data_IF_854127664156
#
_entry.id   IF_854127664156
#
_cell.length_a   1.000
_cell.length_b   1.000
_cell.length_c   1.000
_cell.angle_alpha   90.00
_cell.angle_beta   90.00
_cell.angle_gamma   90.00
#
_symmetry.space_group_name_H-M   'P 1'
#
loop_
_entity.id
_entity.type
_entity.pdbx_description
1 polymer ?
#
# COMPACT_ATOMS: atom_id res chain seq x y z
N UNK A 1 0.82 19.47 9.06
CA UNK A 1 0.10 19.82 7.78
C UNK A 1 -0.62 18.28 7.35
N UNK A 2 -2.07 18.58 7.26
CA UNK A 2 -2.31 17.18 6.54
C UNK A 2 -2.49 16.64 5.35
N UNK A 3 -1.43 16.11 4.87
CA UNK A 3 -1.97 15.69 3.70
C UNK A 3 -3.01 14.95 3.01
N UNK A 4 -3.44 15.73 2.06
CA UNK A 4 -5.09 14.91 1.32
C UNK A 4 -4.81 14.47 0.58
N UNK A 5 -3.51 13.77 -0.07
CA UNK A 5 -2.60 13.22 -0.71
C UNK A 5 -3.53 12.20 -1.01
N UNK A 6 -3.95 11.43 -1.85
CA UNK A 6 -4.80 9.99 -1.86
C UNK A 6 -3.73 8.93 -2.61
N UNK A 7 -3.89 7.72 -2.47
CA UNK A 7 -2.84 6.74 -3.38
C UNK A 7 -4.27 5.47 -2.81
N UNK A 8 -3.96 4.68 -4.51
CA UNK A 8 -4.99 3.27 -4.20
C UNK A 8 -3.63 1.96 -3.97
N UNK A 9 -4.11 1.41 -3.47
CA UNK A 9 -3.31 0.59 -2.73
C UNK A 9 -3.79 -1.12 -3.52
N UNK A 10 -2.34 -1.58 -4.17
CA UNK A 10 -2.81 -2.71 -4.92
C UNK A 10 -3.12 -4.14 -3.69
N UNK A 11 -3.47 -4.99 -4.24
CA UNK A 11 -3.72 -6.60 -3.32
C UNK A 11 -1.62 -6.82 -2.92
N UNK A 12 -1.62 -6.56 -3.85
CA UNK A 12 0.15 -6.93 -3.66
C UNK A 12 0.63 -6.43 -2.42
N UNK A 13 -0.01 -5.05 -2.30
CA UNK A 13 0.79 -4.31 -1.24
C UNK A 13 0.26 -4.64 -0.01
N UNK A 14 -1.29 -4.36 -0.22
CA UNK A 14 -1.93 -5.07 1.35
C UNK A 14 -1.51 -6.33 1.72
N UNK A 15 -1.49 -7.48 0.88
CA UNK A 15 -1.09 -8.74 1.19
C UNK A 15 0.50 -8.64 2.11
N UNK A 16 1.85 -7.93 1.86
CA UNK A 16 2.98 -7.82 2.30
C UNK A 16 2.51 -7.18 3.87
N UNK A 17 2.93 -7.81 4.70
CA UNK A 17 2.55 -7.78 6.23
C UNK A 17 3.43 -6.45 6.44
N UNK A 18 4.64 -6.28 6.48
CA UNK A 18 5.40 -5.42 6.85
C UNK A 18 5.30 -3.87 5.72
N UNK A 19 5.01 -4.09 4.50
CA UNK A 19 4.96 -2.82 3.87
C UNK A 19 3.41 -1.97 4.05
N UNK A 20 2.56 -3.29 3.97
CA UNK A 20 0.68 -2.37 4.51
C UNK A 20 0.92 -1.82 6.21
N UNK A 21 1.74 -3.00 6.86
CA UNK A 21 1.44 -2.19 8.29
C UNK A 21 2.46 -0.71 8.45
N UNK A 22 3.61 -0.73 7.49
CA UNK A 22 4.07 0.75 7.64
C UNK A 22 3.32 1.62 6.69
N UNK A 23 2.47 1.49 5.76
CA UNK A 23 1.69 2.28 5.28
C UNK A 23 0.14 2.46 5.89
N UNK A 24 -0.26 1.60 6.53
CA UNK A 24 -1.32 2.10 6.72
C UNK A 24 -1.13 3.53 8.26
N UNK A 25 -0.64 3.05 9.04
CA UNK A 25 0.29 4.08 10.11
C UNK A 25 0.65 5.21 9.37
N UNK A 26 1.45 5.49 8.51
CA UNK A 26 1.74 6.59 7.69
C UNK A 26 0.32 7.28 7.38
N UNK A 27 -0.98 6.79 7.17
CA UNK A 27 -2.06 7.00 6.95
C UNK A 27 -2.93 7.71 8.41
N UNK A 28 -2.67 6.88 9.65
CA UNK A 28 -3.20 7.25 10.99
C UNK A 28 -2.75 8.65 11.17
N UNK A 29 -2.20 8.81 12.22
CA UNK A 29 -1.47 9.93 12.94
C UNK A 29 0.22 10.40 12.97
N UNK A 30 0.52 11.62 12.37
CA UNK A 30 0.10 12.49 11.50
C UNK A 30 0.24 11.43 10.29
N UNK A 31 -1.55 12.06 9.40
CA UNK A 31 -1.70 11.49 8.21
C UNK A 31 -1.18 12.29 7.04
N UNK A 32 0.13 11.16 6.41
CA UNK A 32 1.00 11.54 5.61
C UNK A 32 0.03 11.34 4.18
N UNK A 33 -0.69 10.39 4.00
CA UNK A 33 -1.41 9.90 3.29
C UNK A 33 -2.48 9.17 3.33
N UNK A 34 -3.77 9.33 2.56
CA UNK A 34 -5.09 9.25 2.44
C UNK A 34 -4.93 7.97 1.58
N UNK A 35 -4.90 6.11 2.34
CA UNK A 35 -5.45 5.12 1.80
C UNK A 35 -6.62 4.79 0.75
N UNK A 36 -6.84 4.01 -0.50
CA UNK A 36 -8.12 3.89 -0.87
C UNK A 36 -7.57 2.18 -1.69
N UNK A 37 -8.85 1.45 -1.65
CA UNK A 37 -8.81 -0.01 -2.43
C UNK A 37 -10.28 -0.27 -2.57
N UNK A 38 -10.38 -0.99 -3.43
CA UNK A 38 -11.89 -1.65 -3.20
C UNK A 38 -11.77 -2.76 -3.05
N UNK A 39 -13.39 -3.36 -3.14
CA UNK A 39 -13.93 -4.75 -2.21
C UNK A 39 -13.07 -6.05 -3.57
N UNK A 40 -12.80 -5.80 -4.36
CA UNK A 40 -12.04 -6.83 -5.01
C UNK A 40 -10.73 -6.86 -5.04
N UNK A 41 -9.54 -5.38 -4.72
CA UNK A 41 -8.51 -5.85 -3.85
C UNK A 41 -8.67 -6.46 -2.50
N UNK A 42 -9.45 -6.04 -1.70
CA UNK A 42 -9.55 -6.75 -0.28
C UNK A 42 -10.00 -8.59 -0.63
N UNK A 43 -11.02 -8.94 -1.64
CA UNK A 43 -10.86 -10.45 -1.84
C UNK A 43 -9.57 -11.03 -2.39
N UNK A 44 -9.24 -10.52 -3.49
CA UNK A 44 -7.53 -10.59 -3.80
C UNK A 44 -6.84 -10.91 -3.27
N UNK A 45 -6.80 -9.86 -1.69
CA UNK A 45 -5.55 -9.52 -0.96
C UNK A 45 -5.75 -11.03 0.57
N UNK A 46 -7.62 -11.15 0.42
CA UNK A 46 -7.89 -12.39 1.08
C UNK A 46 -7.36 -13.63 0.63
N UNK A 47 -7.29 -13.63 -0.81
CA UNK A 47 -6.91 -15.22 -1.48
C UNK A 47 -5.50 -15.04 -1.13
N UNK A 48 -4.72 -14.57 -1.11
CA UNK A 48 -3.53 -14.25 -1.43
C UNK A 48 -2.70 -14.87 0.23
N UNK A 49 -3.49 -14.37 1.07
CA UNK A 49 -3.23 -14.59 2.67
C UNK A 49 -3.45 -15.64 2.74
N UNK A 50 -4.59 -16.75 2.34
CA UNK A 50 -5.29 -17.57 2.47
C UNK A 50 -4.28 -18.91 1.92
N UNK A 51 -4.64 -18.73 0.54
CA UNK A 51 -4.06 -19.36 -0.48
C UNK A 51 -2.43 -19.55 -1.01
N UNK A 52 -1.51 -18.65 -0.56
CA UNK A 52 -0.55 -18.41 -0.99
C UNK A 52 0.39 -18.13 0.57
N UNK A 53 -0.01 -17.65 1.45
CA UNK A 53 0.81 -17.38 2.61
C UNK A 53 0.35 -17.86 3.88
N UNK A 54 -0.68 -19.29 3.41
CA UNK A 54 -1.10 -20.31 4.46
C UNK A 54 -1.86 -19.97 5.44
N UNK A 55 -2.33 -18.51 5.87
CA UNK A 55 -3.33 -18.18 6.94
C UNK A 55 -4.16 -19.02 7.00
N UNK A 56 -4.91 -18.35 8.46
CA UNK A 56 -5.71 -19.06 8.72
C UNK A 56 -7.34 -18.46 8.46
N UNK A 57 -8.05 -18.88 7.16
CA UNK A 57 -8.86 -17.96 6.96
C UNK A 57 -9.85 -17.20 7.76
N UNK A 58 -10.16 -17.32 8.98
CA UNK A 58 -10.50 -16.33 10.51
C UNK A 58 -9.64 -15.39 10.51
N UNK A 59 -8.06 -15.27 10.55
CA UNK A 59 -7.25 -14.63 10.30
C UNK A 59 -7.08 -14.15 9.56
N UNK A 60 -7.42 -13.67 8.10
CA UNK A 60 -7.63 -13.18 7.22
C UNK A 60 -8.54 -12.63 7.04
N UNK A 61 -9.58 -13.43 7.35
CA UNK A 61 -11.02 -12.33 8.27
C UNK A 61 -11.26 -11.33 9.14
N UNK A 62 -10.19 -11.40 10.17
CA UNK A 62 -10.16 -10.50 11.36
C UNK A 62 -9.24 -9.50 10.68
N UNK A 63 -8.01 -9.85 9.99
CA UNK A 63 -7.23 -8.63 9.49
C UNK A 63 -7.99 -7.82 8.26
N UNK A 64 -9.03 -7.88 7.68
CA UNK A 64 -9.89 -7.43 6.79
C UNK A 64 -10.91 -6.77 7.41
N UNK A 65 -11.35 -6.85 8.50
CA UNK A 65 -12.17 -6.19 9.22
C UNK A 65 -11.44 -5.22 9.89
N UNK A 66 -10.26 -5.32 10.59
CA UNK A 66 -9.37 -4.22 11.69
C UNK A 66 -9.23 -3.23 10.39
N UNK A 67 -8.98 -3.80 9.20
CA UNK A 67 -8.31 -2.54 8.57
C UNK A 67 -9.48 -1.80 7.88
N UNK A 68 -10.91 -2.23 7.66
CA UNK A 68 -11.90 -1.87 7.01
C UNK A 68 -12.58 -0.76 7.95
N UNK A 69 -12.76 -0.62 9.54
CA UNK A 69 -12.95 -0.14 11.12
C UNK A 69 -11.87 0.89 10.89
N UNK A 70 -10.75 0.74 10.93
CA UNK A 70 -9.09 1.37 10.61
C UNK A 70 -9.84 2.78 9.64
N UNK A 71 -9.95 2.72 8.35
CA UNK A 71 -10.13 3.12 7.18
C UNK A 71 -12.05 2.84 6.97
N UNK A 72 -12.79 3.62 7.21
CA UNK A 72 -13.81 3.33 6.77
C UNK A 72 -14.18 3.70 5.89
N UNK A 73 -13.83 5.25 5.19
CA UNK A 73 -14.22 5.65 3.40
C UNK A 73 -13.19 5.40 2.52
N UNK A 74 -12.40 3.95 2.92
CA UNK A 74 -11.26 3.84 2.16
C UNK A 74 -11.25 2.70 0.79
N UNK A 75 -12.88 2.53 1.58
CA UNK A 75 -13.49 1.32 -0.27
C UNK A 75 -14.15 2.22 -1.06
N UNK A 76 -13.69 2.20 -2.28
CA UNK A 76 -14.04 2.42 -3.44
C UNK A 76 -15.12 1.53 -4.48
N UNK A 77 -16.19 1.87 -4.75
CA UNK A 77 -17.17 1.53 -4.94
C UNK A 77 -17.66 2.15 -6.30
N UNK A 78 -18.71 1.16 -7.71
CA UNK A 78 -19.02 1.94 -8.74
C UNK A 78 -17.75 2.30 -9.99
N UNK A 79 -16.94 1.58 -9.89
CA UNK A 79 -15.80 1.68 -10.95
C UNK A 79 -15.70 0.73 -12.64
N UNK A 80 -17.13 0.22 -11.99
CA UNK A 80 -17.10 -0.84 -13.31
C UNK A 80 -17.31 -0.84 -14.96
N UNK A 81 -17.95 0.77 -14.37
CA UNK A 81 -18.12 1.24 -16.02
C UNK A 81 -16.80 1.39 -16.75
N UNK A 82 -16.31 1.92 -15.89
CA UNK A 82 -15.01 1.91 -16.84
C UNK A 82 -14.19 1.13 -17.62
N UNK A 83 -14.39 -0.03 -16.94
CA UNK A 83 -13.45 -0.96 -17.06
C UNK A 83 -13.39 -1.77 -18.56
N UNK A 84 -14.25 -1.19 -19.42
CA UNK A 84 -14.04 -1.53 -20.75
C UNK A 84 -13.36 -0.48 -21.86
N UNK A 85 -13.33 0.65 -20.83
CA UNK A 85 -12.13 2.06 -21.65
C UNK A 85 -10.97 1.58 -21.30
N UNK A 86 -10.53 0.62 -20.10
CA UNK A 86 -8.99 0.73 -19.39
C UNK A 86 -8.13 -0.20 -20.85
N UNK A 87 -6.73 -0.02 -20.96
CA UNK A 87 -5.83 -0.49 -21.81
C UNK A 87 -4.68 -1.15 -20.85
N UNK A 88 -4.68 -1.02 -20.14
CA UNK A 88 -3.86 -1.84 -18.80
C UNK A 88 -3.99 -3.40 -18.81
N UNK A 89 -3.43 -4.03 -18.20
CA UNK A 89 -3.44 -5.23 -18.40
C UNK A 89 -4.82 -5.71 -17.63
N UNK A 90 -5.42 -6.99 -18.38
CA UNK A 90 -6.99 -7.00 -18.45
C UNK A 90 -6.91 -7.51 -16.55
N UNK A 91 -6.02 -8.11 -15.99
CA UNK A 91 -6.65 -8.88 -14.41
C UNK A 91 -6.18 -7.36 -13.38
N UNK A 92 -5.51 -6.46 -13.83
CA UNK A 92 -5.68 -5.51 -12.98
C UNK A 92 -6.03 -3.75 -13.67
N UNK A 93 -7.24 -4.08 -14.28
CA UNK A 93 -8.22 -2.87 -14.76
C UNK A 93 -9.09 -2.80 -13.89
N UNK A 94 -9.51 -3.02 -12.98
CA UNK A 94 -10.12 -2.90 -11.42
C UNK A 94 -9.30 -2.06 -10.66
N UNK A 95 -8.18 -2.29 -10.73
CA UNK A 95 -7.22 -1.54 -9.69
C UNK A 95 -7.58 0.35 -10.36
N UNK A 96 -6.82 0.23 -11.59
CA UNK A 96 -6.90 1.33 -12.09
C UNK A 96 -8.03 1.85 -12.31
N UNK A 97 -9.41 1.19 -12.98
CA UNK A 97 -11.09 1.48 -12.45
C UNK A 97 -11.32 2.10 -11.33
N UNK A 98 -11.12 1.73 -10.72
CA UNK A 98 -11.02 1.72 -8.67
C UNK A 98 -10.03 3.38 -8.29
N UNK A 99 -8.95 3.18 -8.65
CA UNK A 99 -8.62 4.15 -8.33
C UNK A 99 -8.25 5.67 -9.65
N UNK A 100 -9.18 5.55 -10.18
CA UNK A 100 -10.09 6.64 -11.44
C UNK A 100 -10.73 7.12 -10.32
N UNK A 101 -11.94 6.65 -10.22
CA UNK A 101 -13.49 6.56 -9.40
C UNK A 101 -12.88 7.12 -7.80
N UNK A 102 -11.87 6.90 -7.35
CA UNK A 102 -11.50 6.71 -5.94
C UNK A 102 -10.60 8.43 -5.89
N UNK A 103 -10.49 9.08 -7.08
CA UNK A 103 -10.19 10.33 -7.14
C UNK A 103 -8.78 10.14 -6.96
N UNK A 104 -7.56 8.62 -7.02
CA UNK A 104 -6.86 8.74 -6.51
C UNK A 104 -5.37 9.30 -7.59
N UNK A 105 -4.61 9.52 -7.77
CA UNK A 105 -3.74 10.37 -8.45
C UNK A 105 -2.22 9.68 -8.33
N UNK A 106 -2.02 8.22 -7.70
CA UNK A 106 -1.20 7.36 -8.06
C UNK A 106 -1.82 6.30 -7.19
N UNK A 107 -1.29 4.76 -7.89
CA UNK A 107 -1.19 3.80 -7.52
C UNK A 107 -0.15 3.04 -6.81
N UNK A 108 0.20 2.31 -5.81
CA UNK A 108 0.74 2.07 -5.08
C UNK A 108 0.77 0.06 -5.29
N UNK A 109 2.16 -0.35 -5.84
CA UNK A 109 1.88 -1.46 -6.75
C UNK A 109 3.76 -2.26 -6.33
N UNK A 110 3.54 -3.69 -6.25
CA UNK A 110 4.66 -4.30 -6.71
C UNK A 110 5.15 -4.95 -8.15
N UNK A 111 3.60 -4.79 -9.28
CA UNK A 111 3.24 -5.07 -10.32
C UNK A 111 3.45 -4.03 -11.14
N UNK A 112 4.68 -2.97 -11.60
CA UNK A 112 4.63 -1.78 -12.81
C UNK A 112 4.18 -2.15 -14.05
N UNK A 113 4.71 -3.34 -14.38
CA UNK A 113 4.57 -3.94 -15.58
C UNK A 113 3.27 -3.89 -15.89
N UNK A 114 2.19 -4.40 -15.12
CA UNK A 114 0.94 -4.25 -15.87
C UNK A 114 0.00 -2.76 -16.10
N UNK A 115 0.42 -1.81 -15.09
CA UNK A 115 0.19 -0.78 -15.45
C UNK A 115 1.47 0.27 -16.56
N UNK A 116 1.21 0.23 -17.85
CA UNK A 116 2.10 0.87 -19.03
C UNK A 116 1.68 1.97 -18.95
N UNK A 117 2.69 2.99 -18.84
CA UNK A 117 2.99 4.20 -18.99
C UNK A 117 1.56 5.14 -19.82
N UNK A 118 1.41 4.36 -21.43
CA UNK A 118 0.31 4.98 -22.04
C UNK A 118 -0.99 4.45 -21.93
N UNK A 119 -1.25 3.41 -20.77
CA UNK A 119 -3.02 3.59 -20.13
C UNK A 119 -2.92 4.31 -18.97
N UNK A 120 -1.77 5.08 -18.48
CA UNK A 120 -1.87 5.82 -17.23
C UNK A 120 -2.01 7.24 -17.87
N UNK A 121 -1.91 7.69 -18.68
CA UNK A 121 -1.98 8.86 -19.29
C UNK A 121 -3.28 9.67 -19.34
N UNK A 122 -3.61 9.15 -19.81
CA UNK A 122 -5.26 9.82 -20.51
C UNK A 122 -6.05 9.90 -19.25
N UNK A 123 -5.78 9.23 -17.87
CA UNK A 123 -6.31 9.15 -16.56
C UNK A 123 -5.66 10.04 -15.88
N UNK A 124 -4.22 11.07 -16.17
CA UNK A 124 -3.25 11.42 -15.25
C UNK A 124 -3.40 10.86 -14.27
N UNK A 125 -2.59 9.44 -14.18
CA UNK A 125 -2.52 8.09 -12.79
C UNK A 125 -0.94 8.21 -12.80
N UNK A 126 -0.61 8.19 -11.94
CA UNK A 126 0.90 7.29 -12.18
C UNK A 126 0.85 5.99 -11.09
N UNK A 127 2.22 5.30 -11.15
CA UNK A 127 2.46 4.03 -10.35
C UNK A 127 3.74 4.18 -10.22
N UNK A 128 3.84 3.79 -8.29
CA UNK A 128 5.27 3.28 -7.72
C UNK A 128 5.59 2.47 -7.40
N UNK A 129 6.36 1.84 -7.08
CA UNK A 129 6.57 0.56 -6.27
C UNK A 129 6.72 1.29 -5.04
N UNK A 130 6.51 0.24 -4.18
CA UNK A 130 6.06 0.74 -3.01
C UNK A 130 7.63 1.12 -2.10
N UNK A 131 8.45 0.52 -2.50
CA UNK A 131 9.90 0.86 -2.17
C UNK A 131 10.41 2.34 -2.52
N UNK A 132 9.96 3.28 -3.51
CA UNK A 132 10.42 4.02 -3.85
C UNK A 132 9.41 4.91 -3.64
N UNK A 133 8.17 5.07 -3.33
CA UNK A 133 7.02 5.90 -2.48
C UNK A 133 7.37 5.76 -1.06
N UNK A 134 7.83 5.10 -0.33
CA UNK A 134 8.46 5.07 1.15
C UNK A 134 9.91 5.75 1.72
N UNK A 135 10.68 5.72 0.20
CA UNK A 135 11.93 6.63 0.18
C UNK A 135 11.28 8.00 -0.39
N UNK A 136 10.35 8.33 -0.63
CA UNK A 136 9.74 9.81 -0.81
C UNK A 136 8.83 10.09 0.44
N UNK A 137 8.73 9.56 1.16
CA UNK A 137 8.05 9.72 2.25
C UNK A 137 9.10 9.68 3.24
N UNK A 138 10.15 9.36 3.17
CA UNK A 138 11.30 9.39 4.16
C UNK A 138 12.08 10.73 4.12
N UNK A 139 11.94 10.86 2.81
CA UNK A 139 12.45 12.10 2.42
C UNK A 139 11.90 13.34 2.71
N UNK A 140 10.68 13.45 2.75
CA UNK A 140 9.90 14.38 3.27
C UNK A 140 9.38 14.76 4.99
N UNK A 141 9.05 13.73 5.37
CA UNK A 141 8.77 13.62 6.77
C UNK A 141 9.82 12.42 7.16
N UNK A 142 10.84 12.75 7.09
CA UNK A 142 12.10 11.58 7.98
C UNK A 142 11.10 11.10 9.74
N UNK A 143 11.17 11.92 10.50
CA UNK A 143 10.84 11.90 12.09
C UNK A 143 9.61 10.61 11.88
N UNK A 144 8.45 11.61 11.29
CA UNK A 144 7.09 10.69 10.80
C UNK A 144 7.33 9.25 10.88
N UNK A 145 8.42 8.87 9.50
CA UNK A 145 8.31 7.34 9.23
C UNK A 145 9.25 7.11 10.08
N UNK A 146 9.93 7.64 11.03
CA UNK A 146 11.15 6.97 11.96
C UNK A 146 10.34 6.11 13.19
N UNK A 147 9.11 7.60 13.64
CA UNK A 147 8.36 6.94 14.35
C UNK A 147 7.20 6.28 14.26
N UNK A 148 6.77 5.76 13.15
CA UNK A 148 5.73 4.77 13.06
C UNK A 148 6.94 3.13 13.15
N UNK A 149 8.32 3.54 12.49
CA UNK A 149 9.24 2.33 12.50
C UNK A 149 9.17 1.69 13.86
N UNK A 150 9.67 2.76 14.93
CA UNK A 150 9.56 2.70 15.99
C UNK A 150 8.33 2.24 17.15
N UNK A 151 7.23 2.84 16.60
CA UNK A 151 5.91 1.88 17.15
C UNK A 151 5.60 0.31 16.41
N UNK A 152 5.83 -0.26 15.11
CA UNK A 152 6.22 -1.02 14.99
C UNK A 152 7.04 -2.28 15.44
N UNK A 153 8.49 -1.84 16.08
CA UNK A 153 9.67 -1.71 17.01
C UNK A 153 8.98 -2.39 18.12
N UNK A 154 8.55 -1.28 18.80
CA UNK A 154 7.93 -2.02 20.25
C UNK A 154 6.66 -2.39 20.33
N UNK A 155 5.91 -2.61 19.27
CA UNK A 155 5.06 -3.65 19.78
C UNK A 155 5.33 -4.80 19.53
N UNK A 156 6.23 -5.55 17.98
CA UNK A 156 6.99 -6.46 18.16
C UNK A 156 7.84 -6.82 19.19
N UNK A 157 8.49 -5.93 19.74
CA UNK A 157 9.42 -6.66 21.03
C UNK A 157 10.82 -6.41 20.48
N UNK A 158 10.96 -5.88 18.96
CA UNK A 158 12.19 -5.63 18.87
C UNK A 158 13.07 -4.14 18.31
N UNK A 159 13.89 -4.80 18.00
CA UNK A 159 14.63 -3.02 17.50
C UNK A 159 14.13 -2.45 16.23
N UNK A 160 14.96 -1.01 16.19
CA UNK A 160 13.86 -0.87 14.76
C UNK A 160 14.97 -0.71 13.46
N UNK A 161 16.19 -1.63 13.72
CA UNK A 161 17.05 -2.32 12.69
C UNK A 161 16.62 -3.37 12.12
N UNK A 162 15.68 -4.42 13.03
CA UNK A 162 15.26 -5.51 12.73
C UNK A 162 14.32 -5.84 12.21
N UNK A 163 12.94 -4.55 12.13
CA UNK A 163 12.23 -4.07 11.46
C UNK A 163 12.55 -3.73 10.00
N UNK A 164 13.65 -3.09 9.88
CA UNK A 164 14.04 -2.73 8.55
C UNK A 164 14.84 -3.69 8.04
N UNK A 165 15.47 -4.48 9.00
CA UNK A 165 15.97 -5.81 7.89
C UNK A 165 15.23 -6.94 7.55
N UNK A 166 13.79 -6.74 8.28
CA UNK A 166 12.70 -7.74 8.00
C UNK A 166 11.40 -6.89 6.47
N UNK A 167 11.40 -5.66 6.41
CA UNK A 167 11.22 -4.96 5.01
C UNK A 167 11.84 -4.81 4.44
N UNK A 168 13.32 -4.99 4.36
CA UNK A 168 14.61 -5.22 3.58
C UNK A 168 14.17 -6.62 2.01
N UNK A 169 13.71 -7.95 2.68
CA UNK A 169 13.13 -8.43 1.35
C UNK A 169 12.18 -8.05 0.81
N UNK A 170 10.71 -7.17 0.68
CA UNK A 170 9.94 -6.45 -0.37
C UNK A 170 10.60 -5.36 -0.60
N UNK A 171 11.48 -4.02 0.33
CA UNK A 171 11.17 -3.17 -0.21
C UNK A 171 13.35 -2.89 0.39
N UNK A 172 13.94 -3.27 -0.40
CA UNK A 172 15.83 -3.18 0.08
C UNK A 172 16.50 -2.32 -0.07
N UNK A 173 15.88 -1.23 -1.34
CA UNK A 173 16.74 -0.07 -0.46
C UNK A 173 16.50 0.60 0.05
N UNK A 174 14.93 0.97 0.20
CA UNK A 174 14.44 1.78 1.55
C UNK A 174 15.13 1.29 2.50
N UNK A 175 15.20 -0.08 2.98
CA UNK A 175 15.48 -0.56 4.11
C UNK A 175 16.99 -0.41 4.69
N UNK A 176 17.92 -0.75 3.29
CA UNK A 176 19.34 0.04 3.81
C UNK A 176 19.45 1.00 3.59
N UNK A 177 18.96 2.23 3.26
CA UNK A 177 19.12 3.97 3.40
C UNK A 177 18.78 3.90 4.60
N UNK A 178 17.48 3.76 5.24
CA UNK A 178 17.84 4.32 6.42
C UNK A 178 18.39 2.76 8.04
N UNK A 179 18.77 1.87 7.25
CA UNK A 179 20.09 1.51 8.52
C UNK A 179 21.28 1.88 8.05
N UNK A 180 21.43 2.46 6.51
CA UNK A 180 23.07 3.57 6.92
C UNK A 180 22.61 5.02 7.48
N UNK A 181 21.53 5.38 7.37
CA UNK A 181 21.02 7.09 7.81
C UNK A 181 21.19 6.50 10.02
N UNK A 182 21.17 5.20 10.45
CA UNK A 182 21.17 5.26 11.50
C UNK A 182 22.72 4.32 12.29
N UNK A 183 23.40 3.98 11.33
CA UNK A 183 24.59 3.48 11.52
C UNK A 183 25.78 5.16 11.62
#
# INVERSE_FOLDING_TARGET
MRADYRIFLDACVLANQGVCDLLLRLSERPRLIVPYWSAEVMAETRRTHVDKLGWNPELADYFQAQIRHAFPDAEVAGYEGLLTALTNDPKDRHVLAAAIRGGCPLIITFNLKHFPAEALLPWNICVSHPQDYLLILYEMEPKQVMACLGEIAGRRKMEVQDVLIRLGKAVPKFSQHLLDDLS
#
